data_IF_286980091092
#
_entry.id   IF_286980091092
#
_cell.length_a   1.000
_cell.length_b   1.000
_cell.length_c   1.000
_cell.angle_alpha   90.00
_cell.angle_beta   90.00
_cell.angle_gamma   90.00
#
_symmetry.space_group_name_H-M   'P 1'
#
loop_
_entity.id
_entity.type
_entity.pdbx_description
1 polymer ?
#
# COMPACT_ATOMS: atom_id res chain seq x y z
N UNK A 1 5.92 13.42 7.06
CA UNK A 1 4.34 13.47 6.22
C UNK A 1 3.09 12.95 7.01
N UNK A 2 1.57 13.00 7.26
CA UNK A 2 0.99 11.88 7.73
C UNK A 2 0.10 11.76 6.25
N UNK A 3 -0.40 10.50 6.24
CA UNK A 3 -0.78 9.63 5.24
C UNK A 3 -2.39 9.06 5.54
N UNK A 4 -2.95 8.66 5.07
CA UNK A 4 -4.19 7.44 4.80
C UNK A 4 -3.91 6.19 4.31
N UNK A 5 -3.89 5.04 4.81
CA UNK A 5 -4.24 3.96 4.22
C UNK A 5 -4.72 3.63 4.19
N UNK A 6 -5.64 2.76 3.36
CA UNK A 6 -6.69 1.65 3.79
C UNK A 6 -6.18 0.69 3.26
N UNK A 7 -6.62 -0.44 3.05
CA UNK A 7 -6.90 -1.89 2.63
C UNK A 7 -8.36 -2.69 2.34
N UNK A 8 -7.98 -3.40 1.05
CA UNK A 8 -9.55 -4.26 0.90
C UNK A 8 -9.49 -5.24 1.73
N UNK A 9 -10.09 -6.10 2.49
CA UNK A 9 -10.57 -7.38 3.29
C UNK A 9 -9.72 -8.83 1.98
N UNK A 10 -9.87 -9.57 2.90
CA UNK A 10 -9.08 -10.61 2.14
C UNK A 10 -9.97 -11.90 2.50
N UNK A 11 -9.71 -12.06 3.58
CA UNK A 11 -10.34 -13.33 4.64
C UNK A 11 -10.89 -13.21 6.00
N UNK A 12 -11.37 -13.92 6.65
CA UNK A 12 -12.19 -14.30 7.81
C UNK A 12 -11.10 -13.87 8.84
N UNK A 13 -10.66 -12.95 10.05
CA UNK A 13 -9.84 -13.00 10.79
C UNK A 13 -8.37 -11.53 10.36
N UNK A 14 -8.88 -10.76 8.99
CA UNK A 14 -8.04 -10.05 8.59
C UNK A 14 -8.87 -8.38 9.13
N UNK A 15 -9.51 -8.59 10.02
CA UNK A 15 -10.21 -7.17 10.62
C UNK A 15 -9.62 -7.78 12.03
N UNK A 16 -8.67 -8.19 12.42
CA UNK A 16 -8.09 -7.79 13.97
C UNK A 16 -7.30 -6.64 13.65
N UNK A 17 -6.83 -6.21 12.46
CA UNK A 17 -6.15 -4.82 12.65
C UNK A 17 -7.07 -3.63 12.08
N UNK A 18 -7.84 -3.07 12.48
CA UNK A 18 -8.04 -1.58 11.61
C UNK A 18 -7.31 -1.45 9.80
N UNK A 19 -8.58 -1.35 9.09
CA UNK A 19 -8.13 -1.38 7.67
C UNK A 19 -7.63 -0.14 7.50
N UNK A 20 -8.39 0.89 7.89
CA UNK A 20 -8.00 2.21 7.52
C UNK A 20 -6.58 2.51 8.66
N UNK A 21 -5.69 2.94 8.25
CA UNK A 21 -4.87 3.52 9.67
C UNK A 21 -4.37 5.11 9.22
N UNK A 22 -3.78 5.85 10.09
CA UNK A 22 -2.97 7.18 9.94
C UNK A 22 -1.61 6.60 9.73
N UNK A 23 -0.93 7.59 8.85
CA UNK A 23 0.85 6.79 9.79
C UNK A 23 1.47 8.00 8.94
N UNK A 24 2.29 8.21 10.13
CA UNK A 24 3.50 9.86 10.08
C UNK A 24 4.39 8.34 9.08
N UNK A 25 4.75 9.69 7.88
CA UNK A 25 5.85 8.97 6.87
C UNK A 25 6.89 9.94 7.12
N UNK A 26 8.30 9.29 6.47
CA UNK A 26 9.25 10.15 5.74
C UNK A 26 9.37 10.85 4.86
N UNK A 27 9.74 12.28 4.74
CA UNK A 27 9.53 12.82 3.42
C UNK A 27 9.95 12.25 2.09
N UNK A 28 10.98 11.51 2.13
CA UNK A 28 12.22 10.92 1.65
C UNK A 28 11.66 9.35 1.44
N UNK A 29 10.75 9.03 2.06
CA UNK A 29 9.94 7.44 1.80
C UNK A 29 9.52 7.10 0.15
N UNK A 30 10.28 5.81 -0.10
CA UNK A 30 9.99 4.99 -0.96
C UNK A 30 9.04 4.63 -0.56
N UNK A 31 8.14 3.54 -1.94
CA UNK A 31 7.28 2.61 -2.27
C UNK A 31 7.99 1.58 -1.54
N UNK A 32 8.77 0.85 -1.64
CA UNK A 32 9.79 -0.14 -1.10
C UNK A 32 9.97 -0.23 0.07
N UNK A 33 10.45 0.66 0.60
CA UNK A 33 10.37 0.96 2.31
C UNK A 33 9.38 1.64 2.94
N UNK A 34 8.13 1.84 2.37
CA UNK A 34 6.92 1.91 2.42
C UNK A 34 6.01 0.28 3.12
N UNK A 35 6.20 -0.22 1.81
CA UNK A 35 5.82 -1.99 1.58
C UNK A 35 6.39 -2.89 2.89
N UNK A 36 7.79 -2.19 3.04
CA UNK A 36 8.43 -2.51 4.02
C UNK A 36 7.57 -2.08 5.63
N UNK A 37 7.87 -1.25 5.94
CA UNK A 37 7.29 -0.77 6.59
C UNK A 37 5.61 -1.30 7.57
N UNK A 38 4.52 -1.65 6.23
CA UNK A 38 3.59 -2.12 6.17
C UNK A 38 3.92 -3.32 6.86
N UNK A 39 4.41 -4.85 6.27
CA UNK A 39 4.83 -5.54 6.28
C UNK A 39 5.28 -5.95 7.69
N UNK A 40 6.12 -5.05 8.31
CA UNK A 40 7.08 -5.46 9.77
C UNK A 40 5.64 -4.99 10.76
N UNK A 41 3.90 -4.29 10.92
CA UNK A 41 2.92 -4.50 10.95
C UNK A 41 1.99 -4.91 11.34
N UNK A 42 2.55 -6.66 10.59
CA UNK A 42 1.42 -7.43 9.28
C UNK A 42 0.11 -6.50 9.02
N UNK A 43 0.56 -5.48 8.19
CA UNK A 43 -0.98 -4.84 8.09
C UNK A 43 -1.50 -5.30 6.88
N UNK A 44 -0.31 -5.83 5.94
CA UNK A 44 -0.86 -6.50 4.55
C UNK A 44 -0.65 -8.14 5.32
N UNK A 45 -2.11 -8.55 5.39
CA UNK A 45 -1.85 -10.82 5.15
C UNK A 45 -1.14 -10.93 4.45
N UNK A 46 -0.10 -11.86 4.63
CA UNK A 46 0.71 -13.28 4.63
C UNK A 46 -0.04 -13.90 3.95
N UNK A 47 -0.71 -13.88 2.80
CA UNK A 47 -1.52 -14.67 1.79
C UNK A 47 -0.55 -14.68 0.46
N UNK A 48 -1.03 -15.36 -0.30
CA UNK A 48 -0.25 -15.59 -1.41
C UNK A 48 -1.51 -14.89 -2.21
N UNK A 49 -0.97 -13.61 -2.59
CA UNK A 49 -1.56 -13.01 -3.58
C UNK A 49 -1.04 -11.63 -4.50
N UNK A 50 -1.25 -11.05 -4.68
CA UNK A 50 -0.62 -9.68 -5.52
C UNK A 50 -1.10 -8.22 -5.04
N UNK A 51 -1.10 -7.68 -4.25
CA UNK A 51 -1.48 -6.39 -3.69
C UNK A 51 -0.91 -5.40 -4.72
N UNK A 52 -2.23 -4.32 -5.46
CA UNK A 52 -1.95 -3.15 -5.97
C UNK A 52 -2.22 -2.16 -4.98
N UNK A 53 -1.25 -0.89 -4.81
CA UNK A 53 -0.88 0.42 -4.29
C UNK A 53 -1.55 1.02 -5.20
N UNK A 54 -3.09 2.07 -4.51
CA UNK A 54 -3.34 2.47 -5.50
C UNK A 54 -3.28 4.21 -4.79
N UNK A 55 -3.36 5.48 -6.01
CA UNK A 55 -3.14 6.85 -5.24
C UNK A 55 -4.05 7.38 -6.71
N UNK A 56 -4.56 8.61 -6.56
CA UNK A 56 -5.28 8.97 -7.21
C UNK A 56 -6.39 8.11 -8.18
N UNK A 57 -6.65 7.09 -8.15
CA UNK A 57 -7.35 6.29 -8.99
C UNK A 57 -6.21 5.43 -10.07
N UNK A 58 -5.11 5.53 -9.71
CA UNK A 58 -4.07 4.80 -10.15
C UNK A 58 -3.30 4.12 -9.75
N UNK A 59 -2.69 2.78 -10.90
CA UNK A 59 -1.70 2.30 -9.50
C UNK A 59 -0.31 2.40 -9.51
N UNK A 60 -0.02 2.76 -8.78
CA UNK A 60 1.53 3.08 -8.37
C UNK A 60 2.44 2.16 -7.78
N UNK A 61 2.03 0.90 -7.77
CA UNK A 61 3.00 -0.28 -7.73
C UNK A 61 2.17 -1.66 -6.96
N UNK A 62 2.40 -2.87 -7.83
CA UNK A 62 2.30 -4.02 -7.22
C UNK A 62 3.26 -4.48 -6.58
N UNK A 63 2.63 -5.39 -5.14
CA UNK A 63 3.84 -6.13 -4.41
C UNK A 63 3.07 -7.76 -4.11
N UNK A 64 3.63 -8.55 -4.78
CA UNK A 64 3.59 -10.10 -5.14
C UNK A 64 4.05 -10.50 -3.27
N UNK A 65 3.08 -10.82 -2.42
CA UNK A 65 3.37 -11.59 -1.28
C UNK A 65 4.40 -12.68 -0.65
N UNK A 66 3.92 -13.59 -1.43
CA UNK A 66 5.58 -14.61 -1.68
C UNK A 66 6.59 -14.47 -2.51
N UNK A 67 7.02 -13.64 -3.48
CA UNK A 67 7.92 -13.41 -4.07
C UNK A 67 8.83 -12.45 -3.51
N UNK A 68 7.84 -11.36 -2.88
CA UNK A 68 8.48 -10.35 -2.36
C UNK A 68 8.66 -8.70 -3.35
N UNK A 69 8.35 -9.34 -4.43
CA UNK A 69 8.27 -8.75 -5.70
C UNK A 69 7.54 -6.99 -5.39
N UNK A 70 8.25 -6.00 -6.12
CA UNK A 70 7.68 -4.96 -6.19
C UNK A 70 7.82 -4.36 -7.28
N UNK A 71 6.85 -3.79 -7.66
CA UNK A 71 7.26 -3.06 -9.28
C UNK A 71 7.38 -1.23 -8.93
N UNK A 72 8.45 -0.44 -9.69
CA UNK A 72 8.40 0.90 -9.20
C UNK A 72 8.57 1.19 -7.76
N UNK A 73 9.55 0.58 -7.08
CA UNK A 73 10.17 0.44 -6.03
C UNK A 73 10.46 1.68 -5.56
N UNK A 74 11.39 2.34 -6.23
CA UNK A 74 11.71 3.67 -5.78
C UNK A 74 10.98 5.15 -5.96
N UNK A 75 9.64 4.98 -6.22
CA UNK A 75 8.75 6.21 -6.67
C UNK A 75 8.79 6.64 -4.93
N UNK A 76 8.69 7.94 -4.93
CA UNK A 76 8.57 8.40 -4.18
C UNK A 76 6.66 9.08 -3.51
N UNK A 77 6.77 8.66 -2.17
CA UNK A 77 5.17 8.96 -1.93
C UNK A 77 5.05 10.32 -1.95
N UNK A 78 5.83 10.89 -1.25
CA UNK A 78 5.60 12.80 -1.34
C UNK A 78 5.33 13.40 -2.24
N UNK A 79 6.35 12.95 -3.52
CA UNK A 79 6.13 13.23 -5.03
C UNK A 79 4.93 13.00 -5.67
N UNK A 80 4.27 12.19 -5.46
CA UNK A 80 2.93 11.31 -5.71
C UNK A 80 2.10 12.99 -5.39
N UNK A 81 2.19 12.89 -3.65
CA UNK A 81 0.65 13.83 -3.53
C UNK A 81 1.18 15.05 -3.82
N UNK A 82 2.41 15.62 -4.10
CA UNK A 82 2.90 16.94 -4.20
C UNK A 82 2.06 16.93 -6.18
N UNK A 83 1.98 16.16 -6.34
CA UNK A 83 1.69 16.14 -7.87
C UNK A 83 0.03 16.38 -7.90
N UNK A 84 -0.69 15.72 -7.14
CA UNK A 84 -1.91 15.55 -7.24
C UNK A 84 -3.02 16.83 -6.29
N UNK A 85 -2.52 17.35 -5.97
CA UNK A 85 -2.61 18.60 -4.82
C UNK A 85 -3.36 18.39 -3.72
N UNK A 86 -2.98 17.11 -3.21
CA UNK A 86 -2.47 17.30 -1.70
C UNK A 86 -3.57 16.32 -1.20
N UNK A 87 -4.14 15.15 -2.02
CA UNK A 87 -4.52 13.91 -1.27
C UNK A 87 -3.53 13.21 -1.15
N UNK A 88 -3.73 12.77 0.33
CA UNK A 88 -2.84 11.69 1.29
C UNK A 88 -3.84 10.34 1.69
N UNK A 89 -4.40 10.17 0.97
CA UNK A 89 -5.33 8.69 0.91
C UNK A 89 -4.43 7.75 -0.26
N UNK A 90 -4.02 6.25 0.42
CA UNK A 90 -3.74 5.63 -0.30
C UNK A 90 -4.21 3.95 -0.09
N UNK A 91 -4.58 3.68 -0.54
CA UNK A 91 -5.57 2.04 -0.76
C UNK A 91 -4.68 0.97 -1.66
N UNK A 92 -4.62 0.11 -0.65
CA UNK A 92 -4.22 -1.09 -1.10
C UNK A 92 -5.53 -2.38 -1.37
N UNK A 93 -5.35 -2.69 -2.75
CA UNK A 93 -6.51 -3.49 -3.24
C UNK A 93 -5.49 -4.65 -3.18
N UNK A 94 -6.13 -5.99 -3.67
CA UNK A 94 -6.44 -7.65 -4.48
C UNK A 94 -6.21 -7.66 -6.11
N UNK A 95 -5.22 -7.96 -6.57
CA UNK A 95 -5.62 -7.83 -7.71
C UNK A 95 -6.22 -9.16 -8.12
N UNK A 96 -7.35 -9.38 -8.37
CA UNK A 96 -8.56 -10.22 -8.65
C UNK A 96 -8.24 -10.75 -10.36
N UNK A 97 -7.84 -11.82 -10.20
CA UNK A 97 -7.66 -12.96 -11.84
C UNK A 97 -8.96 -12.62 -11.99
N UNK A 98 -9.48 -12.18 -13.00
CA UNK A 98 -10.71 -12.46 -14.05
C UNK A 98 -10.88 -13.45 -14.60
N UNK A 99 -11.59 -14.29 -13.83
CA UNK A 99 -11.92 -15.62 -15.00
C UNK A 99 -12.63 -15.71 -15.51
#
# INVERSE_FOLDING_TARGET
>A
MKIRVDRESICMGDDVLPHMVELEVSEDMTVEEFCSFLQKDRYLPSLDTEWLLRYGGQTVTSYHTETKELTNPNVSLTELIHQSSGDNEFVWIIKRRLH
#
